data_IF_391836811831
#
_entry.id   IF_391836811831
#
_cell.length_a   1.000
_cell.length_b   1.000
_cell.length_c   1.000
_cell.angle_alpha   90.00
_cell.angle_beta   90.00
_cell.angle_gamma   90.00
#
_symmetry.space_group_name_H-M   'P 1'
#
loop_
_entity.id
_entity.type
_entity.pdbx_description
1 polymer ?
#
# COMPACT_ATOMS: atom_id res chain seq x y z
N UNK A 1 -1.90 -6.05 -10.90
CA UNK A 1 -0.87 -5.40 -10.17
C UNK A 1 -1.93 -4.80 -8.61
N UNK A 2 -2.25 -3.60 -9.17
CA UNK A 2 -3.08 -2.76 -8.30
C UNK A 2 -4.35 -3.16 -8.16
N UNK A 3 -5.14 -3.74 -8.74
CA UNK A 3 -6.50 -4.40 -7.63
C UNK A 3 -5.70 -5.04 -6.41
N UNK A 4 -5.03 -6.34 -6.37
CA UNK A 4 -4.29 -7.02 -5.86
C UNK A 4 -3.85 -5.77 -4.15
N UNK A 5 -3.20 -4.79 -4.62
CA UNK A 5 -2.93 -3.47 -3.87
C UNK A 5 -3.85 -3.17 -3.05
N UNK A 6 -5.18 -2.53 -3.60
CA UNK A 6 -6.08 -2.19 -3.31
C UNK A 6 -7.16 -3.04 -2.39
N UNK A 7 -7.20 -4.46 -2.74
CA UNK A 7 -7.88 -5.40 -1.52
C UNK A 7 -6.99 -5.39 -0.48
N UNK A 8 -5.82 -5.69 -0.68
CA UNK A 8 -4.73 -5.75 0.57
C UNK A 8 -4.99 -4.88 1.80
N UNK A 9 -5.09 -3.43 0.83
CA UNK A 9 -5.23 -2.00 1.87
C UNK A 9 -6.58 -1.94 2.71
N UNK A 10 -7.48 -2.56 1.75
CA UNK A 10 -8.71 -2.68 2.50
C UNK A 10 -8.73 -3.66 3.65
N UNK A 11 -8.56 -4.38 3.10
CA UNK A 11 -8.12 -6.12 4.45
C UNK A 11 -7.31 -5.38 5.56
N UNK A 12 -6.43 -4.82 5.45
CA UNK A 12 -5.18 -4.64 6.67
C UNK A 12 -6.05 -3.15 7.07
N UNK A 13 -7.11 -2.59 6.75
CA UNK A 13 -7.76 -1.01 7.09
C UNK A 13 -6.91 0.05 6.96
N UNK A 14 -6.46 -0.02 5.87
CA UNK A 14 -5.23 1.10 5.17
C UNK A 14 -6.00 2.07 4.48
N UNK A 15 -5.64 3.38 4.27
CA UNK A 15 -6.21 4.23 3.21
C UNK A 15 -5.10 4.50 2.66
N UNK A 16 -5.22 4.93 1.08
CA UNK A 16 -4.13 5.34 0.30
C UNK A 16 -3.20 6.46 0.73
N UNK A 17 -3.49 7.46 1.71
CA UNK A 17 -2.83 8.29 2.10
C UNK A 17 -1.71 7.81 2.62
N UNK A 18 -2.87 7.06 4.01
CA UNK A 18 -1.44 6.23 4.68
C UNK A 18 -0.54 5.39 4.37
N UNK A 19 -0.33 4.62 3.19
CA UNK A 19 0.14 3.77 2.46
C UNK A 19 1.24 5.12 1.94
N UNK A 20 0.93 5.90 1.17
CA UNK A 20 1.80 7.21 0.61
C UNK A 20 3.23 7.73 1.78
N UNK A 21 2.33 8.12 2.49
CA UNK A 21 2.72 8.32 3.75
C UNK A 21 4.32 7.49 3.96
N UNK A 22 3.77 6.41 4.49
CA UNK A 22 5.06 4.97 4.75
C UNK A 22 5.91 4.45 3.70
N UNK A 23 5.45 4.56 2.24
CA UNK A 23 6.16 3.76 0.86
C UNK A 23 6.50 4.57 0.23
N UNK A 24 6.40 5.74 0.24
CA UNK A 24 6.35 7.23 -1.12
C UNK A 24 6.86 8.20 -0.59
N UNK A 25 7.93 8.69 -1.15
CA UNK A 25 8.87 9.77 -0.15
C UNK A 25 9.19 10.98 -0.99
N UNK A 26 9.43 10.60 -2.45
CA UNK A 26 9.90 10.73 -3.61
C UNK A 26 8.79 11.38 -4.58
N UNK A 27 7.29 11.19 -4.39
CA UNK A 27 6.32 11.42 -5.22
C UNK A 27 5.43 12.30 -4.34
N UNK A 28 4.76 13.65 -4.79
CA UNK A 28 3.26 13.91 -4.04
C UNK A 28 2.01 13.50 -3.95
N UNK A 29 1.19 13.33 -2.95
CA UNK A 29 0.02 12.57 -3.38
C UNK A 29 -0.79 12.83 -4.55
N UNK A 30 -0.40 13.72 -4.73
CA UNK A 30 -1.73 13.43 -6.41
C UNK A 30 -1.38 13.27 -7.44
N UNK A 31 -0.07 13.08 -7.40
CA UNK A 31 0.74 12.22 -8.70
C UNK A 31 0.87 10.86 -8.68
N UNK A 32 1.15 10.37 -6.97
CA UNK A 32 0.87 9.35 -6.84
C UNK A 32 -0.62 8.52 -7.61
N UNK A 33 -1.63 9.22 -6.66
CA UNK A 33 -3.03 8.88 -7.12
C UNK A 33 -3.14 8.59 -8.52
N UNK A 34 -2.78 9.82 -9.28
CA UNK A 34 -2.79 9.42 -10.77
C UNK A 34 -2.37 8.48 -11.60
N UNK A 35 -0.96 8.25 -10.86
CA UNK A 35 -0.34 6.73 -11.27
C UNK A 35 -0.96 5.58 -10.92
N UNK A 36 -1.97 5.41 -9.92
CA UNK A 36 -2.71 4.07 -9.64
C UNK A 36 -3.77 4.15 -10.38
N UNK A 37 -4.18 5.10 -12.01
CA UNK A 37 -5.20 4.54 -12.53
C UNK A 37 -4.52 4.97 -13.85
N UNK A 38 -3.50 5.49 -14.28
CA UNK A 38 -2.37 5.06 -15.32
C UNK A 38 -1.03 4.00 -15.15
N UNK A 39 -1.11 2.46 -14.90
CA UNK A 39 0.30 2.05 -14.58
C UNK A 39 1.08 2.02 -15.77
N UNK A 40 0.73 2.50 -16.77
CA UNK A 40 1.81 2.08 -18.10
C UNK A 40 3.09 3.55 -17.74
N UNK A 41 2.63 4.63 -16.92
CA UNK A 41 3.31 5.57 -16.73
C UNK A 41 3.61 6.12 -15.05
N UNK A 42 3.53 4.72 -14.60
CA UNK A 42 4.09 4.56 -13.08
C UNK A 42 5.70 4.70 -13.02
N UNK A 43 5.53 5.79 -11.77
CA UNK A 43 7.42 5.52 -11.07
C UNK A 43 7.77 4.81 -10.64
N UNK A 44 8.60 4.29 -11.03
CA UNK A 44 9.39 3.16 -10.16
C UNK A 44 9.40 2.82 -8.73
N UNK A 45 9.26 4.26 -8.01
CA UNK A 45 9.27 4.22 -6.65
C UNK A 45 7.81 3.66 -6.18
N UNK A 46 6.72 3.96 -7.11
CA UNK A 46 5.69 3.78 -6.59
C UNK A 46 5.15 2.22 -6.85
N UNK A 47 5.55 1.72 -8.15
CA UNK A 47 5.50 -0.12 -8.00
C UNK A 47 6.61 -0.47 -6.89
N UNK A 48 7.57 -0.15 -6.76
CA UNK A 48 8.42 -0.75 -5.47
C UNK A 48 7.97 -0.47 -3.95
N UNK A 49 7.45 0.20 -4.05
CA UNK A 49 6.14 0.38 -2.58
C UNK A 49 5.02 -0.45 -2.90
N UNK A 50 4.33 -0.57 -3.45
CA UNK A 50 3.29 -1.47 -3.88
C UNK A 50 3.88 -2.88 -3.39
N UNK A 51 5.28 -3.09 -4.34
CA UNK A 51 5.59 -4.47 -3.87
C UNK A 51 6.17 -5.07 -2.46
N UNK A 52 6.62 -4.04 -1.83
CA UNK A 52 7.03 -4.02 -0.73
C UNK A 52 6.07 -4.20 -0.05
N UNK A 53 4.58 -3.60 -0.07
CA UNK A 53 3.81 -3.77 0.79
C UNK A 53 2.80 -5.13 0.59
N UNK A 54 3.13 -5.41 -0.70
CA UNK A 54 2.27 -6.81 -1.08
C UNK A 54 2.94 -8.08 -0.04
N UNK A 55 4.61 -7.84 -0.25
CA UNK A 55 4.87 -9.09 0.24
C UNK A 55 5.50 -8.80 1.61
N UNK A 56 5.06 -8.02 2.48
CA UNK A 56 4.45 -7.53 3.53
C UNK A 56 3.60 -9.01 4.31
N UNK A 57 3.96 -9.97 4.83
CA UNK A 57 3.09 -11.03 5.42
C UNK A 57 2.06 -9.70 6.22
N UNK A 58 0.65 -10.27 5.94
CA UNK A 58 -0.48 -9.51 6.48
C UNK A 58 -0.79 -9.37 7.71
N UNK A 59 -0.47 -8.45 8.38
CA UNK A 59 -0.36 -8.16 9.99
C UNK A 59 -1.95 -8.45 10.55
N UNK A 60 -2.48 -9.91 10.11
CA UNK A 60 -3.96 -10.04 10.58
C UNK A 60 -3.65 -11.18 11.86
N UNK A 61 -3.92 -10.59 12.94
CA UNK A 61 -3.94 -11.39 14.24
C UNK A 61 -2.97 -11.69 14.96
N UNK A 62 -2.42 -10.55 15.41
CA UNK A 62 -1.86 -11.07 17.16
C UNK A 62 -2.30 -9.53 17.69
N UNK A 63 -3.54 -8.90 18.29
CA UNK A 63 -4.22 -8.69 19.10
C UNK A 63 -5.59 -9.95 19.75
N UNK A 64 -5.64 -11.10 19.72
CA UNK A 64 -6.29 -12.03 21.02
C UNK A 64 -5.75 -13.00 21.19
N UNK A 65 -4.94 -13.07 22.51
CA UNK A 65 -4.84 -14.42 23.03
C UNK A 65 -3.67 -13.55 24.20
N UNK A 66 -3.98 -13.06 24.95
CA UNK A 66 -2.85 -12.77 26.11
C UNK A 66 -4.15 -12.22 27.44
N UNK A 67 -4.94 -12.68 27.73
CA UNK A 67 -5.24 -12.50 29.37
C UNK A 67 -5.55 -13.70 29.66
N UNK A 68 -4.94 -14.22 30.49
CA UNK A 68 -4.68 -15.16 31.34
C UNK A 68 -5.28 -14.90 32.65
#
# INVERSE_FOLDING_TARGET
MIRKFRTKLKKDGRSLVWFHKNFITGINYPYFIIQLHDPERMHPEVWEGIYKYLSQKSLKSTATQQVN
#
